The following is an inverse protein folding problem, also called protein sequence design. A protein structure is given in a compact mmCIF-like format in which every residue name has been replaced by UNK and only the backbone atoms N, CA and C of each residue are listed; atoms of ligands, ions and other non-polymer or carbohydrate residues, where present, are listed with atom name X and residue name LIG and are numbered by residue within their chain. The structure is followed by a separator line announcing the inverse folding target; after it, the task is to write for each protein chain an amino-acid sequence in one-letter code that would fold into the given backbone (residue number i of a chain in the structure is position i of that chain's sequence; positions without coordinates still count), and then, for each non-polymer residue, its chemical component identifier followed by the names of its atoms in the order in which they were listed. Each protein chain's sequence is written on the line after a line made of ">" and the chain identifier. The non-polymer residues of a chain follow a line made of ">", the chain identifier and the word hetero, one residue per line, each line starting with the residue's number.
data_IF_859978926921
#
_entry.id   IF_859978926921
#
_cell.length_a   1.000
_cell.length_b   1.000
_cell.length_c   1.000
_cell.angle_alpha   90.00
_cell.angle_beta   90.00
_cell.angle_gamma   90.00
#
_symmetry.space_group_name_H-M   'P 1'
#
loop_
_entity.id
_entity.type
_entity.pdbx_description
1 polymer ?
#
# COMPACT_ATOMS: atom_id res chain seq x y z
N UNK A 1 -4.39 -12.57 -0.37
CA UNK A 1 -5.01 -11.57 -1.00
C UNK A 1 -5.24 -11.65 -2.65
N UNK A 2 -6.25 -11.80 -3.39
CA UNK A 2 -6.32 -11.88 -5.00
C UNK A 2 -6.94 -10.85 -5.57
N UNK A 3 -6.67 -10.19 -6.44
CA UNK A 3 -7.51 -8.83 -7.40
C UNK A 3 -7.88 -7.48 -6.42
N UNK A 4 -6.76 -7.61 -5.60
CA UNK A 4 -6.70 -6.05 -4.20
C UNK A 4 -5.87 -5.18 -4.82
N UNK A 5 -6.63 -4.22 -5.04
CA UNK A 5 -5.13 -2.89 -5.12
C UNK A 5 -4.72 -2.73 -3.23
N UNK A 6 -3.32 -2.58 -3.78
CA UNK A 6 -2.28 -2.42 -2.03
C UNK A 6 -1.56 -1.44 -2.12
N UNK A 7 -1.94 -0.44 -1.34
CA UNK A 7 -1.03 0.62 -0.56
C UNK A 7 -0.22 -0.01 0.49
N UNK A 8 1.43 0.35 -0.12
CA UNK A 8 2.38 -0.75 0.86
C UNK A 8 3.10 0.48 1.38
N UNK A 9 3.18 0.84 2.49
CA UNK A 9 4.58 1.65 3.16
C UNK A 9 5.70 1.21 4.32
N UNK A 10 6.82 1.10 3.53
CA UNK A 10 8.04 0.75 4.43
C UNK A 10 8.64 1.47 5.29
N UNK A 11 9.45 1.34 6.25
CA UNK A 11 9.90 2.45 6.58
C UNK A 11 11.42 1.79 6.63
N UNK A 12 11.83 2.86 6.47
CA UNK A 12 13.60 2.48 6.01
C UNK A 12 14.54 3.11 7.23
N UNK A 13 15.77 2.38 7.29
CA UNK A 13 16.55 2.49 8.14
C UNK A 13 16.64 3.93 7.83
N UNK A 14 17.63 4.29 9.44
CA UNK A 14 18.61 5.36 9.30
C UNK A 14 17.69 6.71 9.31
N UNK A 15 16.31 7.05 9.55
CA UNK A 15 15.34 8.12 9.17
C UNK A 15 15.50 8.86 8.10
N UNK A 16 15.86 7.75 6.59
CA UNK A 16 15.61 8.12 5.21
C UNK A 16 13.63 8.23 5.37
N UNK A 17 13.18 9.14 4.54
CA UNK A 17 11.89 8.98 3.72
C UNK A 17 11.58 7.03 3.78
N UNK A 18 10.44 6.61 4.39
CA UNK A 18 9.42 5.73 4.10
C UNK A 18 9.75 5.38 2.57
N UNK A 19 9.53 4.26 2.15
CA UNK A 19 9.14 3.79 1.15
C UNK A 19 8.03 3.51 0.61
N UNK A 20 7.40 4.07 -0.32
CA UNK A 20 5.79 3.90 -0.56
C UNK A 20 5.78 2.98 -2.11
N UNK A 21 4.98 1.90 -1.98
CA UNK A 21 4.79 1.03 -3.25
C UNK A 21 3.29 1.04 -3.81
N UNK A 22 2.94 1.32 -4.97
CA UNK A 22 1.92 0.62 -5.43
C UNK A 22 1.10 -0.38 -6.07
N UNK A 23 0.79 -1.84 -5.53
CA UNK A 23 0.97 -3.13 -6.22
C UNK A 23 -0.41 -3.59 -6.14
N UNK A 24 -0.51 -4.46 -6.98
CA UNK A 24 -1.94 -5.13 -6.99
C UNK A 24 -1.46 -6.74 -7.24
N UNK A 25 -2.51 -7.14 -6.00
CA UNK A 25 -2.19 -8.92 -6.17
C UNK A 25 -3.28 -9.53 -7.48
N UNK A 26 -2.86 -10.10 -7.72
CA UNK A 26 -2.77 -11.09 -8.78
C UNK A 26 -3.06 -12.33 -8.79
N UNK A 27 -2.10 -12.99 -7.97
CA UNK A 27 -2.35 -14.53 -7.53
C UNK A 27 -1.76 -14.16 -6.15
N UNK A 28 -1.66 -15.43 -5.33
CA UNK A 28 -1.13 -15.71 -3.45
C UNK A 28 0.33 -16.21 -3.68
N UNK A 29 1.26 -14.49 -4.16
CA UNK A 29 2.25 -14.19 -4.22
C UNK A 29 2.63 -13.19 -4.18
N UNK A 30 4.02 -12.85 -4.03
CA UNK A 30 4.55 -11.19 -4.20
C UNK A 30 3.66 -10.74 -5.07
N UNK A 31 2.86 -9.07 -4.33
CA UNK A 31 2.56 -8.47 -5.78
C UNK A 31 3.11 -7.89 -6.58
N UNK A 32 2.99 -7.94 -7.83
CA UNK A 32 3.67 -6.66 -8.75
C UNK A 32 3.54 -5.51 -8.14
N UNK A 33 4.47 -4.26 -8.90
CA UNK A 33 3.79 -2.82 -9.21
C UNK A 33 3.01 -2.88 -10.13
N UNK A 34 2.00 -1.95 -9.91
CA UNK A 34 0.84 -1.67 -11.08
C UNK A 34 1.79 -1.08 -12.46
N UNK A 35 2.83 -0.28 -12.33
CA UNK A 35 3.52 -0.20 -13.27
C UNK A 35 4.05 -1.02 -14.17
N UNK A 36 4.35 -2.19 -13.57
CA UNK A 36 4.86 -3.46 -14.01
C UNK A 36 3.48 -4.42 -14.97
N UNK A 37 2.41 -3.77 -14.33
CA UNK A 37 1.24 -4.66 -14.95
C UNK A 37 0.77 -3.29 -16.00
N UNK A 38 1.53 -2.41 -16.22
CA UNK A 38 1.01 -1.40 -17.17
C UNK A 38 0.22 -0.40 -16.54
N UNK A 39 0.07 -0.60 -15.48
CA UNK A 39 -0.93 0.80 -14.87
C UNK A 39 0.13 1.98 -14.31
N UNK A 40 0.08 2.58 -13.21
CA UNK A 40 0.76 3.91 -12.58
C UNK A 40 0.91 3.79 -11.61
N UNK A 41 2.38 3.84 -10.63
CA UNK A 41 2.25 4.61 -9.30
C UNK A 41 1.36 6.25 -9.04
N UNK A 42 0.49 6.23 -8.32
CA UNK A 42 -0.34 7.74 -8.41
C UNK A 42 -0.60 7.80 -6.89
N UNK A 43 0.29 7.43 -6.17
CA UNK A 43 0.20 7.42 -4.42
C UNK A 43 1.06 8.83 -4.65
N UNK A 44 0.56 9.37 -3.65
CA UNK A 44 1.94 10.59 -2.88
C UNK A 44 2.58 10.11 -1.45
N UNK A 45 3.24 10.40 -0.87
CA UNK A 45 3.89 10.46 0.79
C UNK A 45 3.71 11.99 0.49
N UNK A 46 3.29 12.53 1.59
CA UNK A 46 2.62 13.47 1.91
C UNK A 46 3.66 14.14 3.21
N UNK A 47 3.81 13.01 3.98
CA UNK A 47 4.64 13.28 5.27
C UNK A 47 4.84 12.23 6.01
N UNK A 48 6.04 12.30 6.80
CA UNK A 48 5.88 10.66 7.92
C UNK A 48 6.63 11.13 8.90
N UNK A 49 6.87 10.67 9.65
CA UNK A 49 7.43 10.57 11.37
C UNK A 49 8.09 9.19 11.91
N UNK A 50 9.37 9.21 12.26
CA UNK A 50 9.76 8.03 13.31
C UNK A 50 9.42 8.27 14.71
N UNK A 51 8.94 7.81 15.87
CA UNK A 51 8.96 7.87 17.20
C UNK A 51 9.56 6.68 17.87
N UNK A 52 9.76 7.27 19.46
CA UNK A 52 10.20 6.04 20.21
C UNK A 52 9.31 4.66 19.82
N UNK A 53 7.78 4.96 19.83
CA UNK A 53 7.02 4.26 19.35
C UNK A 53 6.23 3.39 18.40
N UNK A 54 7.09 3.99 17.58
CA UNK A 54 6.58 3.29 15.79
C UNK A 54 7.02 4.20 14.93
N UNK A 55 6.33 4.36 14.13
CA UNK A 55 5.98 4.92 12.58
C UNK A 55 5.25 4.90 12.20
N UNK A 56 5.02 6.69 11.72
CA UNK A 56 3.79 7.03 11.11
C UNK A 56 4.05 7.58 9.64
N UNK A 57 3.25 7.31 8.61
CA UNK A 57 3.44 7.85 7.06
C UNK A 57 2.11 8.22 6.75
N UNK A 58 1.47 9.43 6.32
CA UNK A 58 0.48 9.96 5.62
C UNK A 58 0.96 9.43 3.84
N UNK A 59 0.17 9.29 3.16
CA UNK A 59 -0.47 9.37 1.60
C UNK A 59 -1.40 9.55 1.73
N UNK A 60 -1.38 10.05 0.20
CA UNK A 60 -2.61 10.41 -0.73
C UNK A 60 -3.04 9.77 -1.65
N UNK A 61 -3.84 9.54 -2.64
CA UNK A 61 -4.10 9.52 -3.71
C UNK A 61 -5.58 9.75 -4.28
N UNK A 62 -5.44 9.90 -5.48
CA UNK A 62 -6.78 10.59 -6.07
C UNK A 62 -8.06 9.07 -5.77
N UNK A 63 -9.32 9.68 -6.19
CA UNK A 63 -10.51 8.65 -5.55
C UNK A 63 -10.40 8.04 -6.57
N UNK A 64 -10.45 8.74 -7.81
CA UNK A 64 -10.70 8.29 -9.42
C UNK A 64 -9.46 8.12 -9.76
N UNK A 65 -8.31 7.59 -10.50
CA UNK A 65 -7.59 7.54 -10.99
C UNK A 65 -7.39 7.39 -12.64
N UNK A 66 -8.32 6.03 -12.51
CA UNK A 66 -7.97 5.88 -14.32
C UNK A 66 -7.31 4.33 -14.64
N UNK A 67 -6.77 4.22 -13.86
CA UNK A 67 -6.18 2.89 -14.09
C UNK A 67 -6.97 1.67 -13.57
N UNK A 68 -6.68 0.71 -14.45
CA UNK A 68 -7.76 -0.24 -14.34
C UNK A 68 -7.10 -1.30 -13.06
N UNK A 69 -5.53 -0.97 -12.14
CA UNK A 69 -5.51 -1.73 -11.03
C UNK A 69 -5.92 -1.29 -10.10
N UNK A 70 -6.57 -0.28 -10.10
CA UNK A 70 -6.71 0.78 -8.84
C UNK A 70 -8.52 0.76 -8.40
N UNK A 71 -8.42 0.37 -6.74
CA UNK A 71 -10.12 0.54 -6.67
C UNK A 71 -10.40 1.87 -6.64
N UNK A 72 -11.74 2.56 -7.08
CA UNK A 72 -12.47 2.97 -7.62
C UNK A 72 -13.07 3.78 -6.18
N UNK A 73 -12.76 4.35 -5.90
CA UNK A 73 -13.93 5.18 -4.59
C UNK A 73 -14.36 6.26 -4.78
N UNK A 74 -15.89 5.65 -4.59
CA UNK A 74 -16.98 6.61 -4.69
C UNK A 74 -17.45 7.16 -3.50
N UNK A 75 -18.20 8.11 -4.06
CA UNK A 75 -18.87 9.30 -2.34
C UNK A 75 -19.56 8.40 -2.21
N UNK A 76 -20.06 8.03 -0.97
CA UNK A 76 -21.19 7.37 -0.32
C UNK A 76 -21.22 5.63 -0.27
N UNK A 77 -19.96 5.25 -0.98
CA UNK A 77 -19.86 3.56 -0.99
C UNK A 77 -19.42 3.01 -0.12
N UNK A 78 -19.99 1.93 0.40
CA UNK A 78 -18.78 0.94 1.70
C UNK A 78 -17.90 0.51 0.56
N UNK A 79 -16.28 -0.01 1.53
CA UNK A 79 -16.13 -0.38 1.11
C UNK A 79 -14.75 -1.27 2.02
N UNK A 80 -14.62 -2.32 1.33
CA UNK A 80 -13.91 -3.16 2.47
C UNK A 80 -12.24 -2.72 2.38
N UNK A 81 -12.05 -2.72 3.80
CA UNK A 81 -9.99 -2.35 3.73
C UNK A 81 -9.16 -3.42 4.49
N UNK A 82 -8.50 -4.09 3.93
CA UNK A 82 -7.93 -4.52 4.64
C UNK A 82 -6.71 -3.96 4.85
N UNK A 83 -6.42 -4.59 5.96
CA UNK A 83 -4.66 -4.14 6.45
C UNK A 83 -3.83 -5.95 6.82
N UNK A 84 -2.46 -5.59 6.51
CA UNK A 84 -1.00 -6.35 6.58
C UNK A 84 -0.24 -5.87 7.20
N UNK A 85 0.61 -6.63 8.08
CA UNK A 85 2.02 -6.02 8.64
C UNK A 85 2.82 -6.88 8.62
N UNK A 86 4.36 -6.51 8.58
CA UNK A 86 5.33 -7.37 8.28
C UNK A 86 6.14 -7.00 9.06
N UNK A 87 7.15 -7.79 10.27
CA UNK A 87 8.02 -7.20 11.11
C UNK A 87 9.32 -6.70 10.41
N UNK A 88 9.51 -7.86 9.36
CA UNK A 88 11.43 -7.90 8.83
C UNK A 88 11.15 -7.09 7.49
N UNK A 89 12.27 -6.56 7.76
CA UNK A 89 12.98 -5.73 6.44
C UNK A 89 13.20 -6.74 4.57
N UNK A 90 11.88 -7.52 5.00
CA UNK A 90 12.13 -7.83 3.67
C UNK A 90 10.66 -9.06 3.01
N UNK A 91 10.75 -8.68 1.78
CA UNK A 91 9.18 -9.48 1.31
C UNK A 91 9.14 -10.60 1.47
N UNK A 92 8.72 -10.79 2.69
CA UNK A 92 8.19 -12.29 2.35
C UNK A 92 6.02 -11.68 3.01
N UNK A 93 5.68 -13.23 3.15
CA UNK A 93 4.28 -13.05 3.88
C UNK A 93 3.86 -12.63 5.12
N UNK A 94 3.14 -11.48 4.95
CA UNK A 94 2.64 -10.77 6.46
C UNK A 94 2.36 -11.37 7.86
N UNK A 95 2.84 -11.16 8.69
CA UNK A 95 2.84 -11.37 10.01
C UNK A 95 1.01 -11.64 10.76
N UNK A 96 0.35 -10.45 9.99
CA UNK A 96 -0.71 -10.43 10.50
C UNK A 96 -1.54 -9.82 9.42
N UNK A 97 -2.58 -10.05 9.49
CA UNK A 97 -3.75 -10.03 8.10
C UNK A 97 -5.58 -9.49 8.74
N UNK A 98 -5.81 -8.34 8.79
CA UNK A 98 -7.62 -8.09 9.08
C UNK A 98 -8.01 -7.32 8.13
N UNK A 99 -9.63 -7.50 8.28
CA UNK A 99 -10.30 -6.51 7.66
C UNK A 99 -11.63 -6.08 8.28
N UNK A 100 -12.06 -4.69 7.82
CA UNK A 100 -12.57 -3.82 9.12
C UNK A 100 -13.47 -3.30 7.84
#
# INVERSE_FOLDING_TARGET
>A
MIHTDMIVVMANNNGEPPTKMDLFAIEEATPPTDESLGGRDDLFLEDWSYTETGFTAVVSRLLITGDTFDHIIKPNSEMDMICATQKKDSWTEHDFSGNF
#
